data_IF_030305430399
#
_entry.id   IF_030305430399
#
_cell.length_a   1.000
_cell.length_b   1.000
_cell.length_c   1.000
_cell.angle_alpha   90.00
_cell.angle_beta   90.00
_cell.angle_gamma   90.00
#
_symmetry.space_group_name_H-M   'P 1'
#
loop_
_entity.id
_entity.type
_entity.pdbx_description
1 polymer ?
#
# COMPACT_ATOMS: atom_id res chain seq x y z
N UNK A 1 -3.63 -30.52 -6.94
CA UNK A 1 -2.07 -30.65 -6.33
C UNK A 1 -1.72 -29.26 -6.30
N UNK A 2 -1.76 -28.71 -4.94
CA UNK A 2 -1.41 -27.99 -3.89
C UNK A 2 -0.79 -27.72 -2.99
N UNK A 3 0.55 -28.65 -3.21
CA UNK A 3 1.40 -28.80 -1.96
C UNK A 3 2.44 -28.37 -2.09
N UNK A 4 3.19 -27.32 -3.00
CA UNK A 4 4.34 -26.91 -3.35
C UNK A 4 4.18 -25.51 -3.44
N UNK A 5 3.40 -24.68 -3.21
CA UNK A 5 3.87 -22.87 -3.34
C UNK A 5 4.88 -22.49 -2.04
N UNK A 6 4.56 -22.98 -1.19
CA UNK A 6 5.18 -22.67 0.14
C UNK A 6 6.44 -23.26 0.49
N UNK A 7 6.77 -24.21 -0.47
CA UNK A 7 8.56 -25.00 -0.13
C UNK A 7 9.46 -24.17 0.01
N UNK A 8 10.42 -24.30 0.29
CA UNK A 8 11.76 -23.71 -0.18
C UNK A 8 12.35 -24.43 -1.42
N UNK A 9 12.56 -23.43 -2.44
CA UNK A 9 12.97 -23.81 -3.99
C UNK A 9 14.28 -24.68 -3.67
N UNK A 10 14.77 -25.68 -4.65
CA UNK A 10 16.29 -25.94 -4.93
C UNK A 10 17.20 -25.19 -4.92
N UNK A 11 18.42 -24.84 -3.99
CA UNK A 11 19.17 -23.84 -4.13
C UNK A 11 19.10 -22.68 -3.62
N UNK A 12 17.28 -22.74 -2.77
CA UNK A 12 17.56 -21.50 -1.84
C UNK A 12 17.72 -21.23 -0.50
N UNK A 13 18.89 -20.77 0.01
CA UNK A 13 19.05 -21.01 1.43
C UNK A 13 18.07 -20.47 2.44
N UNK A 14 18.02 -20.49 3.67
CA UNK A 14 17.62 -19.92 4.42
C UNK A 14 17.24 -18.47 4.73
N UNK A 15 19.23 -17.97 4.61
CA UNK A 15 19.61 -16.59 4.43
C UNK A 15 18.88 -15.82 3.55
N UNK A 16 18.47 -16.59 2.13
CA UNK A 16 17.95 -15.87 1.01
C UNK A 16 16.29 -15.63 1.05
N UNK A 17 16.12 -16.91 1.69
CA UNK A 17 14.41 -16.92 1.86
C UNK A 17 14.17 -15.33 3.21
N UNK A 18 15.06 -15.26 4.34
CA UNK A 18 14.38 -14.46 5.29
C UNK A 18 14.77 -13.07 4.53
N UNK A 19 15.92 -12.60 3.87
CA UNK A 19 16.71 -11.30 2.79
C UNK A 19 15.45 -10.64 1.78
N UNK A 20 14.86 -11.98 1.37
CA UNK A 20 13.79 -11.78 0.35
C UNK A 20 12.28 -11.39 1.06
N UNK A 21 12.21 -12.21 1.81
CA UNK A 21 11.07 -12.32 2.79
C UNK A 21 11.33 -10.48 3.81
N UNK A 22 12.43 -9.88 3.81
CA UNK A 22 12.43 -8.61 4.40
C UNK A 22 12.31 -7.47 2.98
N UNK A 23 12.41 -8.03 2.19
CA UNK A 23 12.68 -7.26 0.84
C UNK A 23 11.12 -7.16 0.92
N UNK A 24 10.39 -8.36 0.41
CA UNK A 24 8.92 -8.00 0.93
C UNK A 24 7.98 -7.34 2.07
N UNK A 25 8.61 -7.73 3.00
CA UNK A 25 7.97 -6.52 4.07
C UNK A 25 8.11 -5.58 3.37
N UNK A 26 9.38 -4.92 3.51
CA UNK A 26 9.31 -3.49 3.04
C UNK A 26 8.70 -3.05 1.92
N UNK A 27 8.45 -3.63 0.81
CA UNK A 27 7.48 -3.00 -0.34
C UNK A 27 5.89 -3.62 0.73
N UNK A 28 5.16 -4.00 1.94
CA UNK A 28 3.82 -4.57 2.31
C UNK A 28 4.09 -2.71 3.26
N UNK A 29 5.17 -2.43 3.55
CA UNK A 29 5.47 -1.15 4.00
C UNK A 29 5.53 0.02 3.46
N UNK A 30 5.55 0.35 2.16
CA UNK A 30 5.21 1.00 1.01
C UNK A 30 4.00 0.88 0.40
N UNK A 31 3.31 0.09 0.45
CA UNK A 31 2.14 -0.13 0.28
C UNK A 31 1.24 0.74 1.07
N UNK A 32 1.12 0.35 2.79
CA UNK A 32 0.94 0.65 3.62
C UNK A 32 0.98 2.65 3.50
N UNK A 33 2.19 2.81 3.06
CA UNK A 33 2.53 4.30 2.83
C UNK A 33 1.67 5.23 1.54
N UNK A 34 1.44 4.36 0.66
CA UNK A 34 0.51 4.04 -0.83
C UNK A 34 -0.52 4.39 0.16
N UNK A 35 -1.29 3.85 0.50
CA UNK A 35 -2.55 3.71 1.15
C UNK A 35 -2.62 5.11 1.83
N UNK A 36 -1.67 5.44 2.42
CA UNK A 36 -2.16 7.03 3.29
C UNK A 36 -2.03 8.04 2.30
N UNK A 37 -1.55 7.54 0.57
CA UNK A 37 -1.31 8.79 -0.06
C UNK A 37 -2.77 8.99 -0.83
N UNK A 38 -3.86 7.84 -0.78
CA UNK A 38 -5.23 7.26 -1.61
C UNK A 38 -6.26 8.41 -0.49
N UNK A 39 -6.20 7.73 0.60
CA UNK A 39 -6.64 8.42 1.59
C UNK A 39 -6.63 10.32 1.96
N UNK A 40 -5.25 10.37 1.62
CA UNK A 40 -4.74 12.11 1.71
C UNK A 40 -5.63 12.47 0.59
N UNK A 41 -5.96 11.60 -0.55
CA UNK A 41 -6.38 12.67 -1.81
C UNK A 41 -7.95 12.56 -1.50
N UNK A 42 -8.49 11.52 -1.26
CA UNK A 42 -9.93 11.53 -1.15
C UNK A 42 -10.48 12.37 -0.07
N UNK A 43 -9.86 12.49 1.09
CA UNK A 43 -10.32 13.24 1.93
C UNK A 43 -9.86 14.48 1.64
N UNK A 44 -8.87 14.74 1.20
CA UNK A 44 -8.71 16.66 0.69
C UNK A 44 -9.59 16.96 -0.38
N UNK A 45 -9.96 16.31 -1.65
CA UNK A 45 -10.86 16.09 -2.39
C UNK A 45 -12.27 16.62 -1.91
N UNK A 46 -12.80 15.62 -0.60
CA UNK A 46 -13.88 15.92 -0.17
C UNK A 46 -14.06 17.26 0.42
N UNK A 47 -12.43 17.74 1.12
CA UNK A 47 -12.56 18.72 1.94
C UNK A 47 -12.81 19.93 1.05
N UNK A 48 -12.40 19.95 0.05
CA UNK A 48 -12.30 20.72 -1.15
C UNK A 48 -13.98 21.36 -1.35
N UNK A 49 -14.77 20.17 -2.06
CA UNK A 49 -16.31 20.14 -2.36
C UNK A 49 -16.63 20.90 -0.95
N UNK A 50 -16.52 20.45 0.33
CA UNK A 50 -17.08 20.98 1.57
C UNK A 50 -17.36 22.85 1.54
N UNK A 51 -15.65 23.03 1.26
CA UNK A 51 -15.32 24.36 1.36
C UNK A 51 -15.73 25.34 0.44
N UNK A 52 -16.20 24.33 -1.26
CA UNK A 52 -17.21 25.51 -2.37
C UNK A 52 -18.46 25.70 -1.76
N UNK A 53 -18.80 24.39 -0.92
CA UNK A 53 -20.04 24.38 -0.63
C UNK A 53 -20.10 25.69 0.21
N UNK A 54 -19.64 25.73 1.49
CA UNK A 54 -19.52 26.85 2.39
C UNK A 54 -19.40 28.14 1.90
N UNK A 55 -18.17 28.33 1.23
CA UNK A 55 -18.40 29.35 0.22
C UNK A 55 -19.78 29.87 -0.05
N UNK A 56 -20.67 29.22 -1.29
CA UNK A 56 -21.96 29.28 -1.39
C UNK A 56 -22.95 29.70 -0.42
N UNK A 57 -22.66 28.75 0.68
CA UNK A 57 -23.63 29.36 2.06
C UNK A 57 -23.41 30.82 2.16
N UNK A 58 -22.17 30.70 2.91
CA UNK A 58 -21.82 32.20 2.95
C UNK A 58 -22.15 33.18 1.79
N UNK A 59 -22.36 33.23 0.92
CA UNK A 59 -22.64 34.05 -0.26
C UNK A 59 -24.58 33.79 0.08
N UNK A 60 -25.17 33.21 0.01
CA UNK A 60 -26.44 32.94 0.82
C UNK A 60 -27.02 33.77 1.82
N UNK A 61 -26.08 33.62 2.70
CA UNK A 61 -26.04 34.56 4.05
C UNK A 61 -25.83 35.70 4.14
N UNK A 62 -25.22 36.49 2.72
CA UNK A 62 -25.18 37.85 2.62
C UNK A 62 -23.02 38.10 2.99
N UNK A 63 -22.67 37.51 3.04
CA UNK A 63 -21.45 37.23 3.51
C UNK A 63 -20.18 36.90 1.94
N UNK A 64 -20.24 38.72 0.94
CA UNK A 64 -19.87 38.12 -0.34
C UNK A 64 -18.69 38.42 -0.30
N UNK A 65 -17.91 39.37 0.44
CA UNK A 65 -16.02 39.29 0.61
C UNK A 65 -15.94 38.05 1.03
N UNK A 66 -16.20 37.67 2.45
CA UNK A 66 -15.58 35.97 2.89
C UNK A 66 -15.93 34.83 1.30
N UNK A 67 -16.87 34.48 1.00
CA UNK A 67 -17.08 34.06 0.03
C UNK A 67 -16.57 33.77 -0.95
N UNK A 68 -15.91 34.89 -1.82
CA UNK A 68 -15.17 35.48 -2.92
C UNK A 68 -13.94 35.60 -2.11
N UNK A 69 -13.18 35.64 -1.11
CA UNK A 69 -12.23 35.16 -0.64
C UNK A 69 -11.55 33.75 -0.62
N UNK A 70 -13.00 33.04 -0.52
CA UNK A 70 -12.52 31.49 0.04
C UNK A 70 -12.52 30.92 -1.38
N UNK A 71 -13.11 31.33 -2.03
CA UNK A 71 -13.55 30.96 -3.82
C UNK A 71 -11.82 30.94 -4.41
N UNK A 72 -11.32 32.70 -4.34
CA UNK A 72 -10.54 32.98 -5.05
C UNK A 72 -8.91 32.52 -4.55
N UNK A 73 -8.75 32.25 -3.04
CA UNK A 73 -7.72 31.75 -2.69
C UNK A 73 -7.51 30.43 -2.27
N UNK A 74 -8.64 29.40 -1.91
CA UNK A 74 -8.17 28.44 -1.48
C UNK A 74 -8.98 26.89 -2.40
N UNK A 75 -10.30 27.64 -2.47
CA UNK A 75 -11.15 26.66 -3.22
C UNK A 75 -9.81 26.28 -4.77
N UNK A 76 -9.90 25.28 -4.27
CA UNK A 76 -8.91 24.51 -5.61
C UNK A 76 -7.73 24.77 -5.83
N UNK A 77 -7.17 25.00 -4.90
CA UNK A 77 -5.90 25.57 -4.67
C UNK A 77 -4.68 24.77 -4.43
N UNK A 78 -3.90 24.53 -5.28
CA UNK A 78 -2.83 22.87 -5.53
C UNK A 78 -2.29 22.97 -3.92
N UNK A 79 -2.24 21.88 -3.36
CA UNK A 79 -1.61 21.36 -2.28
C UNK A 79 -0.34 21.41 -1.64
N UNK A 80 0.49 21.60 -2.75
CA UNK A 80 1.64 21.61 -2.52
C UNK A 80 2.24 22.40 -4.27
N UNK A 81 3.41 23.19 -4.25
CA UNK A 81 3.54 23.66 -5.65
C UNK A 81 3.66 22.40 -6.53
N UNK A 82 2.48 23.08 -7.89
CA UNK A 82 2.61 22.45 -8.51
C UNK A 82 1.54 21.35 -9.08
N UNK A 83 0.66 20.73 -7.74
CA UNK A 83 0.34 19.70 -7.51
C UNK A 83 -1.36 19.81 -6.78
N UNK A 84 -2.25 18.92 -7.52
CA UNK A 84 -3.19 18.79 -6.68
C UNK A 84 -3.24 17.32 -6.39
N UNK A 85 -3.90 16.39 -5.57
CA UNK A 85 -3.71 15.47 -4.60
C UNK A 85 -3.37 14.30 -5.59
N UNK A 86 -4.28 13.91 -6.26
CA UNK A 86 -4.10 13.17 -7.18
C UNK A 86 -2.36 12.88 -7.97
N UNK A 87 -2.11 14.38 -8.38
CA UNK A 87 -0.35 14.05 -9.04
C UNK A 87 0.21 14.01 -7.95
N UNK A 88 0.38 13.75 -6.84
CA UNK A 88 0.90 13.16 -5.64
C UNK A 88 1.04 11.51 -6.01
N UNK A 89 0.05 11.49 -5.75
CA UNK A 89 -0.46 9.80 -5.99
C UNK A 89 0.58 8.90 -7.35
N UNK A 90 -0.10 9.99 -8.43
CA UNK A 90 0.63 9.37 -9.71
C UNK A 90 1.85 9.73 -9.62
N UNK A 91 2.50 10.64 -9.22
CA UNK A 91 4.12 10.80 -9.31
C UNK A 91 4.87 9.82 -7.69
N UNK A 92 4.16 9.26 -6.78
CA UNK A 92 4.62 8.64 -6.07
C UNK A 92 4.50 6.98 -7.04
N UNK A 93 3.59 7.22 -7.09
CA UNK A 93 3.03 5.48 -7.78
C UNK A 93 4.25 5.12 -8.89
N UNK A 94 4.64 6.62 -10.08
CA UNK A 94 5.42 6.07 -11.12
C UNK A 94 7.31 6.50 -10.62
N UNK A 95 7.55 7.02 -9.42
CA UNK A 95 8.78 7.55 -8.91
C UNK A 95 9.55 6.75 -8.29
N UNK A 96 8.35 5.66 -7.58
CA UNK A 96 8.83 5.14 -6.02
C UNK A 96 8.29 3.74 -5.70
N UNK A 97 6.87 3.70 -6.38
CA UNK A 97 6.37 2.18 -6.27
C UNK A 97 6.20 1.21 -6.81
N UNK A 98 6.36 1.75 -7.99
CA UNK A 98 6.23 0.58 -9.81
C UNK A 98 7.71 0.52 -9.63
N UNK A 99 8.30 1.12 -9.90
CA UNK A 99 9.77 0.83 -9.40
C UNK A 99 10.49 -0.73 -8.46
N UNK A 100 10.02 -0.05 -7.32
CA UNK A 100 10.13 -1.01 -6.16
C UNK A 100 9.67 -2.20 -6.30
N UNK A 101 8.12 -2.33 -6.72
CA UNK A 101 7.17 -3.83 -7.11
C UNK A 101 7.74 -4.66 -8.12
N UNK A 102 8.66 -3.54 -8.90
CA UNK A 102 8.86 -4.46 -10.06
C UNK A 102 10.38 -4.74 -9.80
N UNK A 103 11.13 -4.59 -8.80
CA UNK A 103 12.67 -4.82 -8.46
C UNK A 103 12.24 -6.38 -7.31
N UNK A 104 11.07 -6.34 -6.32
CA UNK A 104 11.03 -6.92 -5.67
C UNK A 104 10.25 -8.37 -6.42
N UNK A 105 9.53 -8.06 -7.46
CA UNK A 105 9.64 -9.46 -8.28
C UNK A 105 10.16 -9.59 -8.56
N UNK A 106 11.46 -8.85 -9.67
CA UNK A 106 12.56 -9.57 -9.92
C UNK A 106 13.88 -10.47 -9.23
N UNK A 107 13.32 -9.58 -7.95
CA UNK A 107 14.35 -10.59 -6.87
C UNK A 107 13.62 -12.07 -6.65
N UNK A 108 12.20 -11.86 -6.31
CA UNK A 108 11.60 -13.20 -6.20
C UNK A 108 11.66 -14.14 -6.75
N UNK A 109 11.32 -13.62 -8.07
CA UNK A 109 11.17 -14.70 -9.40
C UNK A 109 12.81 -15.24 -9.12
N UNK A 110 13.94 -14.70 -9.22
CA UNK A 110 14.86 -15.03 -9.91
C UNK A 110 15.51 -16.30 -8.22
N UNK A 111 15.35 -15.98 -7.09
CA UNK A 111 16.09 -16.20 -6.37
C UNK A 111 15.34 -17.33 -5.17
N UNK A 112 13.78 -17.25 -5.70
CA UNK A 112 12.39 -17.74 -5.15
C UNK A 112 11.35 -18.69 -5.64
N UNK A 113 12.03 -18.48 -7.24
CA UNK A 113 11.07 -18.99 -8.40
C UNK A 113 9.25 -18.16 -8.05
N UNK A 114 9.48 -17.26 -7.62
CA UNK A 114 7.65 -16.21 -7.70
C UNK A 114 7.14 -16.93 -6.42
N UNK A 115 8.22 -17.68 -5.62
CA UNK A 115 7.08 -18.28 -4.25
C UNK A 115 6.85 -16.91 -3.69
N UNK A 116 5.59 -16.49 -2.98
CA UNK A 116 5.11 -15.62 -2.22
C UNK A 116 5.44 -16.45 -0.60
N UNK A 117 5.63 -14.89 0.35
CA UNK A 117 5.41 -15.41 1.63
C UNK A 117 6.14 -16.57 2.36
N UNK A 118 7.27 -17.25 1.46
CA UNK A 118 8.06 -18.17 2.09
C UNK A 118 8.40 -17.78 3.71
N UNK A 119 9.00 -17.01 4.01
CA UNK A 119 9.13 -16.36 5.24
C UNK A 119 8.71 -16.94 6.30
N UNK A 120 7.17 -16.04 6.09
CA UNK A 120 6.10 -16.60 6.76
C UNK A 120 5.48 -17.88 7.04
N UNK A 121 5.84 -18.78 6.11
CA UNK A 121 5.91 -19.92 5.68
C UNK A 121 6.05 -20.57 6.50
N UNK A 122 7.83 -20.61 6.63
CA UNK A 122 8.73 -21.36 7.70
C UNK A 122 8.34 -20.83 9.04
N UNK A 123 8.46 -19.51 9.59
CA UNK A 123 8.00 -19.55 10.02
C UNK A 123 6.79 -19.67 11.01
N UNK A 124 5.61 -19.53 10.75
CA UNK A 124 4.58 -20.54 10.58
C UNK A 124 4.45 -21.80 10.74
N UNK A 125 5.45 -22.59 10.15
CA UNK A 125 5.74 -24.05 10.65
C UNK A 125 6.86 -24.19 11.84
N UNK A 126 7.60 -23.31 11.75
CA UNK A 126 8.13 -23.82 12.93
C UNK A 126 7.48 -23.27 14.71
N UNK A 127 6.40 -22.48 14.45
CA UNK A 127 5.38 -22.25 15.79
C UNK A 127 4.60 -23.66 15.77
N UNK A 128 4.10 -24.03 14.91
CA UNK A 128 2.96 -25.04 15.25
C UNK A 128 3.53 -25.99 16.34
N UNK A 129 1.96 -26.53 16.83
CA UNK A 129 1.91 -27.02 18.07
C UNK A 129 1.81 -28.87 17.28
N UNK A 130 2.74 -29.84 17.35
CA UNK A 130 2.07 -31.25 16.62
C UNK A 130 0.65 -31.55 16.88
N UNK A 131 0.12 -31.90 16.37
CA UNK A 131 -1.08 -32.75 16.73
C UNK A 131 -2.20 -31.48 17.43
N UNK A 132 -2.27 -30.36 17.22
CA UNK A 132 -3.31 -29.29 17.80
C UNK A 132 -3.82 -28.79 16.67
N UNK A 133 -5.68 -29.22 16.55
CA UNK A 133 -6.38 -29.10 15.66
C UNK A 133 -6.51 -27.40 15.09
N UNK A 134 -6.27 -26.57 15.73
CA UNK A 134 -5.61 -25.03 15.26
C UNK A 134 -4.46 -24.84 14.71
N UNK A 135 -3.69 -25.38 14.38
CA UNK A 135 -2.09 -25.33 14.77
C UNK A 135 -1.84 -25.68 13.19
N UNK A 136 -2.79 -25.49 12.41
CA UNK A 136 -2.41 -26.32 10.81
C UNK A 136 -1.66 -25.45 9.61
N UNK A 137 -1.35 -26.41 8.77
CA UNK A 137 -0.37 -25.10 7.72
C UNK A 137 -1.40 -24.30 7.19
N UNK A 138 -2.58 -24.11 6.70
CA UNK A 138 -3.13 -23.56 6.15
C UNK A 138 -4.36 -24.26 5.56
N UNK A 139 -5.19 -23.59 4.51
CA UNK A 139 -6.38 -24.18 3.90
C UNK A 139 -6.26 -25.52 3.49
N UNK A 140 -6.75 -26.65 3.80
CA UNK A 140 -6.71 -27.82 2.70
C UNK A 140 -5.29 -29.11 3.40
N UNK A 141 -4.18 -28.45 4.21
CA UNK A 141 -3.57 -29.16 4.09
C UNK A 141 -3.89 -30.43 5.49
N UNK A 142 -3.54 -31.56 5.29
CA UNK A 142 -2.93 -32.42 5.77
C UNK A 142 -1.58 -32.74 6.70
N UNK A 143 -1.62 -33.18 8.09
CA UNK A 143 -0.31 -33.13 8.45
C UNK A 143 0.91 -33.81 7.93
#
# INVERSE_FOLDING_TARGET
MTHDEHSIPPGADEATVDAVGKLSEALETTERARGHLYSFHQLTGQADLQLGEAARMLREAGHEEEAARLETEIVGRNVIPGHWTFQIVEAYDDTYHRPFSEAEEQVRERLLGGRRHLHEAEMKRRRRTPGHPDHTMGPGAQD
#
